data_IF_754184476630
#
_entry.id   IF_754184476630
#
_cell.length_a   1.000
_cell.length_b   1.000
_cell.length_c   1.000
_cell.angle_alpha   90.00
_cell.angle_beta   90.00
_cell.angle_gamma   90.00
#
_symmetry.space_group_name_H-M   'P 1'
#
loop_
_entity.id
_entity.type
_entity.pdbx_description
1 polymer ?
#
# COMPACT_ATOMS: atom_id res chain seq x y z
N UNK A 1 -5.50 -22.53 -10.29
CA UNK A 1 -5.65 -23.89 -9.57
C UNK A 1 -7.04 -24.19 -8.58
N UNK A 2 -7.97 -24.84 -8.59
CA UNK A 2 -9.03 -24.94 -7.77
C UNK A 2 -8.55 -24.73 -6.07
N UNK A 3 -9.14 -23.74 -5.46
CA UNK A 3 -8.89 -22.99 -4.39
C UNK A 3 -9.58 -24.40 -3.49
N UNK A 4 -9.08 -24.94 -2.72
CA UNK A 4 -9.10 -26.17 -1.97
C UNK A 4 -9.51 -25.80 -0.86
N UNK A 5 -10.83 -24.83 -0.66
CA UNK A 5 -11.61 -25.08 0.29
C UNK A 5 -11.76 -26.38 1.03
N UNK A 6 -10.95 -26.34 2.28
CA UNK A 6 -11.66 -27.77 2.84
C UNK A 6 -12.63 -27.59 3.70
N UNK A 7 -13.86 -27.65 2.80
CA UNK A 7 -15.36 -28.01 2.77
C UNK A 7 -15.33 -28.91 3.82
N UNK A 8 -15.74 -28.62 5.25
CA UNK A 8 -15.43 -29.89 6.04
C UNK A 8 -17.18 -30.31 6.41
N UNK A 9 -16.90 -31.55 5.27
CA UNK A 9 -18.65 -32.19 4.36
C UNK A 9 -19.11 -32.27 6.28
N UNK A 10 -20.66 -31.30 6.28
CA UNK A 10 -21.23 -30.95 6.93
C UNK A 10 -22.15 -32.28 7.36
N UNK A 11 -22.52 -33.36 8.30
CA UNK A 11 -23.18 -33.92 8.25
C UNK A 11 -24.76 -33.36 9.18
N UNK A 12 -25.52 -32.52 8.46
CA UNK A 12 -26.28 -32.19 9.52
C UNK A 12 -25.95 -30.75 10.14
N UNK A 13 -26.16 -29.92 9.35
CA UNK A 13 -25.87 -28.17 9.92
C UNK A 13 -26.72 -28.28 11.53
N UNK A 14 -25.93 -28.86 12.45
CA UNK A 14 -26.67 -27.30 13.58
C UNK A 14 -26.66 -26.15 13.04
N UNK A 15 -28.07 -25.37 13.62
CA UNK A 15 -28.55 -24.56 12.85
C UNK A 15 -28.18 -23.21 13.67
N UNK A 16 -26.27 -22.98 13.81
CA UNK A 16 -25.91 -21.96 14.75
C UNK A 16 -26.33 -20.51 13.55
N UNK A 17 -26.38 -19.60 14.32
CA UNK A 17 -26.20 -18.57 13.78
C UNK A 17 -24.70 -17.71 13.46
N UNK A 18 -24.32 -18.25 14.22
CA UNK A 18 -22.44 -17.79 14.13
C UNK A 18 -22.07 -19.06 14.61
N UNK A 19 -20.19 -18.65 14.26
CA UNK A 19 -19.17 -19.76 14.75
C UNK A 19 -19.01 -19.33 16.49
N UNK A 20 -18.98 -20.12 16.89
CA UNK A 20 -18.95 -19.99 18.30
C UNK A 20 -17.48 -19.90 18.72
N UNK A 21 -17.18 -19.00 19.72
CA UNK A 21 -15.55 -19.10 20.49
C UNK A 21 -15.59 -19.69 21.79
N UNK A 22 -14.57 -20.74 21.69
CA UNK A 22 -14.47 -20.70 23.14
C UNK A 22 -12.75 -19.93 23.43
N UNK A 23 -12.63 -19.69 24.85
CA UNK A 23 -11.22 -19.55 25.50
C UNK A 23 -10.91 -19.98 26.53
N UNK A 24 -9.89 -20.99 26.58
CA UNK A 24 -10.12 -22.51 27.65
C UNK A 24 -8.34 -21.18 28.75
N UNK A 25 -9.01 -20.80 30.21
CA UNK A 25 -7.99 -20.74 30.66
C UNK A 25 -7.25 -21.94 31.40
N UNK A 26 -5.52 -22.40 31.31
CA UNK A 26 -5.29 -23.75 31.43
C UNK A 26 -3.86 -23.03 31.71
N UNK A 27 -2.97 -24.44 32.39
CA UNK A 27 -1.36 -24.71 32.23
C UNK A 27 -1.25 -25.81 32.76
N UNK A 28 0.22 -25.70 32.61
CA UNK A 28 0.61 -27.15 32.11
C UNK A 28 0.77 -28.18 33.39
N UNK A 29 0.78 -27.10 34.89
CA UNK A 29 0.86 -27.30 35.89
C UNK A 29 -0.60 -28.46 36.68
N UNK A 30 -1.54 -28.12 35.99
CA UNK A 30 -3.20 -28.00 36.17
C UNK A 30 -3.74 -29.79 35.82
N UNK A 31 -3.55 -30.51 36.63
CA UNK A 31 -4.15 -31.57 36.21
C UNK A 31 -5.48 -31.67 35.70
N UNK A 32 -6.23 -31.19 35.85
CA UNK A 32 -7.79 -31.61 35.35
C UNK A 32 -7.39 -30.91 34.04
N UNK A 33 -6.53 -29.95 33.57
CA UNK A 33 -6.66 -29.57 32.31
C UNK A 33 -6.42 -30.44 31.65
N UNK A 34 -5.80 -31.46 31.40
CA UNK A 34 -5.66 -32.54 30.17
C UNK A 34 -6.64 -33.34 30.11
N UNK A 35 -7.89 -33.01 31.11
CA UNK A 35 -9.17 -33.82 30.21
C UNK A 35 -9.68 -33.02 29.55
N UNK A 36 -10.07 -30.72 29.63
CA UNK A 36 -10.97 -30.39 28.85
C UNK A 36 -9.71 -30.37 27.56
N UNK A 37 -8.49 -30.37 27.39
CA UNK A 37 -7.73 -30.55 26.61
C UNK A 37 -8.15 -31.60 25.53
N UNK A 38 -8.08 -32.98 25.78
CA UNK A 38 -8.05 -34.04 24.89
C UNK A 38 -9.85 -34.02 25.10
N UNK A 39 -10.49 -33.43 25.51
CA UNK A 39 -12.11 -33.32 24.88
C UNK A 39 -12.35 -32.17 24.00
N UNK A 40 -12.15 -31.15 24.58
CA UNK A 40 -12.15 -30.13 23.43
C UNK A 40 -11.55 -30.37 21.91
N UNK A 41 -10.50 -30.54 21.89
CA UNK A 41 -10.15 -31.42 20.50
C UNK A 41 -10.34 -32.64 19.88
N UNK A 42 -10.93 -33.64 20.60
CA UNK A 42 -11.90 -34.36 20.42
C UNK A 42 -13.30 -34.13 19.33
N UNK A 43 -13.60 -32.73 20.11
CA UNK A 43 -15.10 -32.40 19.73
C UNK A 43 -14.69 -31.92 18.23
N UNK A 44 -13.67 -30.82 18.66
CA UNK A 44 -12.89 -30.12 17.32
C UNK A 44 -13.11 -30.74 16.37
N UNK A 45 -11.77 -31.77 15.96
CA UNK A 45 -11.41 -32.57 15.21
C UNK A 45 -12.83 -33.60 14.61
N UNK A 46 -13.37 -33.74 15.49
CA UNK A 46 -14.67 -34.80 15.06
C UNK A 46 -15.76 -33.77 13.50
N UNK A 47 -15.90 -32.56 14.03
CA UNK A 47 -16.07 -32.12 12.91
C UNK A 47 -18.11 -31.45 13.10
N UNK A 48 -18.19 -32.18 14.13
CA UNK A 48 -20.19 -31.83 13.89
C UNK A 48 -20.50 -30.39 15.01
N UNK A 49 -19.60 -29.47 15.31
CA UNK A 49 -19.73 -28.36 15.73
C UNK A 49 -18.82 -27.46 15.21
N UNK A 50 -19.66 -26.09 14.91
CA UNK A 50 -19.11 -25.27 14.57
C UNK A 50 -18.88 -23.89 15.62
N UNK A 51 -17.43 -24.56 15.54
CA UNK A 51 -16.97 -23.55 16.92
C UNK A 51 -15.23 -23.87 16.36
N UNK A 52 -15.14 -22.38 16.97
CA UNK A 52 -13.37 -22.33 17.56
C UNK A 52 -12.71 -22.09 18.59
N UNK A 53 -11.69 -22.64 19.26
CA UNK A 53 -11.13 -22.39 20.30
C UNK A 53 -10.04 -22.11 20.47
N UNK A 54 -9.28 -21.39 21.55
CA UNK A 54 -7.98 -20.83 21.98
C UNK A 54 -8.22 -21.56 23.54
N UNK A 55 -6.83 -21.98 24.11
CA UNK A 55 -6.17 -22.58 25.00
C UNK A 55 -5.23 -21.60 25.29
N UNK A 56 -5.71 -20.73 26.39
CA UNK A 56 -4.68 -19.31 27.42
C UNK A 56 -3.98 -20.21 28.05
N UNK A 57 -2.83 -20.97 27.70
CA UNK A 57 -1.72 -21.52 28.70
C UNK A 57 -1.38 -20.23 29.65
N UNK A 58 -1.23 -20.62 30.57
CA UNK A 58 -0.67 -19.33 32.21
C UNK A 58 0.63 -19.02 32.05
N UNK A 59 1.51 -20.39 31.32
CA UNK A 59 2.61 -19.70 30.94
C UNK A 59 3.01 -18.73 29.78
N UNK A 60 1.84 -18.25 28.45
CA UNK A 60 2.29 -17.15 28.09
C UNK A 60 1.52 -15.79 28.73
N UNK A 61 2.43 -14.80 29.01
CA UNK A 61 1.81 -13.41 29.50
C UNK A 61 0.77 -12.78 29.19
N UNK A 62 0.46 -13.02 27.70
CA UNK A 62 -0.61 -12.36 26.67
C UNK A 62 -1.88 -13.17 27.33
N UNK A 63 -1.91 -14.25 27.22
CA UNK A 63 -3.20 -15.52 27.85
C UNK A 63 -3.30 -15.08 29.09
N UNK A 64 -2.50 -14.77 30.33
CA UNK A 64 -2.77 -14.51 31.63
C UNK A 64 -3.14 -13.17 31.65
N UNK A 65 -2.97 -12.32 31.16
CA UNK A 65 -3.75 -11.07 30.88
C UNK A 65 -5.18 -11.13 30.38
N UNK A 66 -5.29 -11.89 29.08
CA UNK A 66 -6.88 -12.57 28.94
C UNK A 66 -7.76 -13.29 30.24
N UNK A 67 -6.89 -14.40 30.81
CA UNK A 67 -7.59 -15.00 31.44
C UNK A 67 -7.77 -14.08 32.88
N UNK A 68 -6.86 -12.95 33.53
CA UNK A 68 -7.46 -12.00 34.53
C UNK A 68 -8.72 -11.26 33.99
N UNK A 69 -8.65 -10.87 32.71
CA UNK A 69 -9.74 -10.30 32.31
C UNK A 69 -11.22 -10.67 32.42
N UNK A 70 -11.43 -12.32 32.59
CA UNK A 70 -12.24 -12.99 33.11
C UNK A 70 -12.83 -13.32 34.46
N UNK A 71 -11.60 -12.68 34.96
CA UNK A 71 -11.47 -13.31 36.84
C UNK A 71 -11.66 -14.86 36.73
N UNK A 72 -10.81 -15.34 36.53
CA UNK A 72 -10.53 -16.80 36.53
C UNK A 72 -10.48 -17.35 38.15
N UNK A 73 -11.94 -18.13 38.22
CA UNK A 73 -11.94 -19.34 39.57
C UNK A 73 -11.12 -20.13 40.13
N UNK A 74 -11.03 -21.16 38.95
CA UNK A 74 -9.72 -22.41 39.04
C UNK A 74 -9.42 -22.67 37.34
N UNK A 75 -8.22 -23.58 37.33
CA UNK A 75 -8.05 -24.31 36.45
C UNK A 75 -8.44 -25.43 35.95
N UNK A 76 -9.25 -25.78 35.12
CA UNK A 76 -9.11 -25.33 33.80
C UNK A 76 -10.85 -24.27 33.66
N UNK A 77 -11.09 -23.23 32.95
CA UNK A 77 -12.29 -22.68 32.88
C UNK A 77 -12.29 -22.22 31.32
N UNK A 78 -13.13 -22.62 31.15
CA UNK A 78 -13.82 -22.43 29.45
C UNK A 78 -14.97 -21.46 29.59
N UNK A 79 -14.74 -20.45 28.79
CA UNK A 79 -15.72 -19.35 28.35
C UNK A 79 -15.90 -19.00 26.91
N UNK A 80 -17.63 -19.64 27.20
CA UNK A 80 -18.12 -19.99 25.23
C UNK A 80 -18.50 -18.38 25.24
N UNK A 81 -18.56 -17.85 23.56
CA UNK A 81 -18.78 -16.52 23.81
C UNK A 81 -18.99 -15.18 24.44
N UNK A 82 -16.78 -14.98 24.73
CA UNK A 82 -16.89 -14.19 25.91
C UNK A 82 -17.38 -14.15 27.10
N UNK A 83 -17.89 -15.25 27.46
CA UNK A 83 -18.67 -15.56 28.54
C UNK A 83 -20.32 -15.37 28.94
N UNK A 84 -20.65 -15.93 27.63
CA UNK A 84 -21.77 -16.21 28.04
C UNK A 84 -22.85 -17.54 28.38
N UNK A 85 -21.45 -18.40 27.94
CA UNK A 85 -21.91 -19.57 28.35
C UNK A 85 -20.26 -19.77 29.29
N UNK A 86 -20.19 -20.42 30.70
CA UNK A 86 -19.24 -20.93 30.88
C UNK A 86 -19.18 -22.59 31.47
N UNK A 87 -18.20 -23.08 31.74
CA UNK A 87 -17.51 -24.26 32.51
C UNK A 87 -16.65 -24.42 33.00
N UNK A 88 -16.44 -24.35 34.43
CA UNK A 88 -15.29 -24.59 35.40
C UNK A 88 -14.99 -25.67 35.66
N UNK A 89 -13.80 -26.29 35.61
CA UNK A 89 -13.46 -27.48 36.17
C UNK A 89 -13.02 -28.36 34.59
N UNK A 90 -12.25 -29.59 34.48
CA UNK A 90 -11.79 -30.58 33.54
C UNK A 90 -13.14 -31.66 33.60
N UNK A 91 -13.60 -31.66 32.48
CA UNK A 91 -14.62 -32.65 32.28
C UNK A 91 -14.42 -33.85 31.74
N UNK A 92 -13.92 -34.81 31.35
CA UNK A 92 -13.67 -35.71 30.41
C UNK A 92 -14.34 -36.55 29.72
N UNK A 93 -16.13 -35.95 29.81
CA UNK A 93 -17.23 -36.23 28.87
C UNK A 93 -17.59 -34.48 27.91
N UNK A 94 -18.31 -34.83 26.67
CA UNK A 94 -18.22 -33.82 25.81
C UNK A 94 -20.06 -32.92 26.09
N UNK A 95 -21.05 -33.71 26.68
CA UNK A 95 -21.86 -33.00 27.66
C UNK A 95 -21.61 -31.21 28.06
N UNK A 96 -20.87 -31.51 28.58
CA UNK A 96 -20.61 -30.05 29.59
C UNK A 96 -19.97 -28.72 28.43
N UNK A 97 -19.19 -28.95 27.62
CA UNK A 97 -18.96 -28.29 26.69
C UNK A 97 -19.74 -28.13 25.76
N UNK A 98 -20.54 -28.92 24.85
CA UNK A 98 -20.96 -29.40 23.50
C UNK A 98 -22.46 -28.48 24.18
N UNK A 99 -23.35 -28.92 25.53
CA UNK A 99 -24.15 -27.74 25.69
C UNK A 99 -24.18 -26.36 25.83
N UNK A 100 -22.92 -25.81 26.37
CA UNK A 100 -22.44 -24.56 26.21
C UNK A 100 -22.76 -23.73 24.83
N UNK A 101 -21.84 -25.07 23.64
CA UNK A 101 -21.81 -24.22 22.24
C UNK A 101 -23.01 -24.40 21.83
N UNK A 102 -23.97 -25.35 22.15
CA UNK A 102 -25.67 -25.23 21.64
C UNK A 102 -26.58 -23.85 21.56
N UNK A 103 -25.91 -23.79 23.10
CA UNK A 103 -26.45 -22.69 23.88
C UNK A 103 -26.31 -21.31 23.33
N UNK A 104 -24.84 -21.02 23.05
CA UNK A 104 -24.30 -20.05 22.51
C UNK A 104 -24.35 -19.48 21.17
N UNK A 105 -24.56 -20.76 19.87
CA UNK A 105 -24.46 -20.81 18.74
C UNK A 105 -25.56 -20.53 18.41
N UNK A 106 -27.02 -20.97 19.58
CA UNK A 106 -28.24 -20.46 19.35
C UNK A 106 -28.40 -18.94 19.54
N UNK A 107 -27.97 -17.75 19.81
CA UNK A 107 -28.20 -16.95 20.22
C UNK A 107 -28.25 -15.92 18.95
N UNK A 108 -29.08 -15.38 18.54
CA UNK A 108 -29.64 -14.00 17.66
C UNK A 108 -28.28 -13.28 17.78
N UNK A 109 -27.41 -13.17 16.96
CA UNK A 109 -26.48 -11.94 16.62
C UNK A 109 -26.48 -11.24 15.54
N UNK A 110 -25.62 -9.76 15.74
CA UNK A 110 -25.65 -8.84 14.90
C UNK A 110 -25.53 -9.54 13.15
N UNK A 111 -26.12 -9.21 12.05
CA UNK A 111 -25.21 -9.50 10.65
C UNK A 111 -24.03 -8.86 10.82
N UNK A 112 -22.74 -9.30 10.93
CA UNK A 112 -21.72 -9.07 10.48
C UNK A 112 -20.86 -9.76 10.20
N UNK A 113 -20.27 -9.70 9.05
CA UNK A 113 -19.63 -10.68 7.67
C UNK A 113 -18.41 -10.19 8.17
N UNK A 114 -17.07 -11.38 8.23
CA UNK A 114 -15.82 -10.81 8.73
C UNK A 114 -15.01 -12.06 7.61
N UNK A 115 -14.04 -10.91 7.11
CA UNK A 115 -13.17 -11.88 5.90
C UNK A 115 -12.27 -11.60 6.90
N UNK A 116 -11.06 -12.60 6.57
CA UNK A 116 -9.51 -13.12 6.76
C UNK A 116 -8.79 -13.53 6.10
N UNK A 117 -7.86 -13.09 6.03
CA UNK A 117 -6.42 -13.86 5.30
C UNK A 117 -5.52 -13.66 5.87
N UNK A 118 -4.51 -14.57 5.99
CA UNK A 118 -3.00 -14.78 6.61
C UNK A 118 -2.39 -15.34 5.16
N UNK A 119 -1.13 -14.30 5.50
CA UNK A 119 -0.38 -14.49 4.33
C UNK A 119 1.28 -14.72 4.85
N UNK A 120 1.90 -15.72 4.09
CA UNK A 120 3.60 -16.19 4.97
C UNK A 120 3.98 -15.32 3.97
N UNK A 121 4.79 -13.89 4.95
CA UNK A 121 5.46 -13.41 3.95
C UNK A 121 7.39 -13.50 3.57
N UNK A 122 8.04 -13.57 4.52
CA UNK A 122 9.12 -14.17 4.91
C UNK A 122 9.70 -14.46 6.16
N UNK A 123 10.55 -14.90 6.26
CA UNK A 123 11.26 -16.33 8.02
C UNK A 123 10.47 -15.86 9.40
N UNK A 124 9.30 -16.16 9.35
CA UNK A 124 8.27 -16.77 10.69
C UNK A 124 7.55 -15.37 10.67
N UNK A 125 7.34 -14.73 9.45
CA UNK A 125 6.57 -13.66 9.52
C UNK A 125 5.56 -13.75 8.96
N UNK A 126 4.13 -13.34 9.28
CA UNK A 126 3.01 -13.70 9.16
C UNK A 126 2.10 -12.32 8.68
N UNK A 127 1.52 -11.83 7.72
CA UNK A 127 0.38 -10.89 7.32
C UNK A 127 -0.87 -10.79 7.22
N UNK A 128 -1.98 -10.54 8.47
CA UNK A 128 -2.97 -10.55 8.74
C UNK A 128 -3.49 -9.78 8.24
N UNK A 129 -4.49 -9.79 7.31
CA UNK A 129 -5.86 -9.00 6.62
C UNK A 129 -7.06 -9.06 7.00
N UNK A 130 -7.67 -8.05 7.68
CA UNK A 130 -8.98 -8.24 7.95
C UNK A 130 -10.04 -7.42 7.14
N UNK A 131 -11.67 -7.89 6.89
CA UNK A 131 -12.68 -7.20 6.66
C UNK A 131 -13.53 -7.83 7.39
N UNK A 132 -14.42 -6.72 7.82
CA UNK A 132 -15.45 -6.90 8.89
C UNK A 132 -16.50 -5.94 8.37
N UNK A 133 -17.74 -6.58 7.63
CA UNK A 133 -18.71 -5.93 6.94
C UNK A 133 -19.98 -5.60 7.91
N UNK A 134 -20.53 -4.47 8.20
CA UNK A 134 -21.54 -4.77 8.96
C UNK A 134 -22.38 -4.45 7.87
N UNK A 135 -23.70 -5.21 8.10
CA UNK A 135 -25.12 -5.77 7.26
C UNK A 135 -26.33 -5.02 8.05
N UNK A 136 -26.08 -4.58 8.84
CA UNK A 136 -27.23 -3.74 10.08
C UNK A 136 -27.65 -2.72 9.64
N UNK A 137 -28.71 -1.84 9.75
CA UNK A 137 -29.22 -0.90 9.54
C UNK A 137 -28.56 0.57 10.54
N UNK A 138 -27.76 -0.18 11.57
CA UNK A 138 -27.54 0.87 12.25
C UNK A 138 -25.88 0.67 12.35
N UNK A 139 -25.24 1.52 13.10
CA UNK A 139 -23.47 1.29 13.72
C UNK A 139 -23.43 -0.07 14.28
N UNK A 140 -22.35 -0.85 14.03
CA UNK A 140 -22.18 -2.03 15.08
C UNK A 140 -20.67 -1.25 15.72
N UNK A 141 -21.08 -1.56 17.18
CA UNK A 141 -19.52 -1.15 17.98
C UNK A 141 -19.42 -2.26 18.41
N UNK A 142 -17.93 -2.44 18.76
CA UNK A 142 -17.67 -3.72 19.04
C UNK A 142 -15.89 -3.41 19.84
N UNK A 143 -15.35 -5.19 19.85
CA UNK A 143 -13.53 -4.75 20.21
C UNK A 143 -13.59 -6.40 19.30
N UNK A 144 -12.36 -6.14 18.61
CA UNK A 144 -11.64 -7.41 18.03
C UNK A 144 -10.35 -7.96 18.50
N UNK A 145 -10.63 -9.25 18.42
CA UNK A 145 -9.25 -9.77 18.79
C UNK A 145 -8.72 -11.13 18.08
N UNK A 146 -8.03 -10.69 17.32
CA UNK A 146 -7.15 -11.33 16.39
C UNK A 146 -5.98 -12.34 17.39
N UNK A 147 -6.54 -13.96 17.78
CA UNK A 147 -5.59 -14.76 18.43
C UNK A 147 -4.22 -15.04 17.24
N UNK A 148 -2.89 -15.74 17.21
CA UNK A 148 -2.03 -16.12 16.94
C UNK A 148 -2.43 -17.08 17.50
N UNK A 149 -2.13 -18.53 17.15
CA UNK A 149 -1.85 -19.41 17.66
C UNK A 149 -1.91 -20.65 17.28
N UNK A 150 -0.79 -21.87 18.10
CA UNK A 150 -0.26 -22.74 17.22
C UNK A 150 -1.45 -23.65 17.54
N UNK A 151 -1.30 -24.66 16.31
CA UNK A 151 -1.98 -25.87 16.05
C UNK A 151 -1.79 -26.94 16.77
N UNK A 152 -0.67 -27.29 16.91
CA UNK A 152 0.50 -27.77 17.82
C UNK A 152 1.23 -26.83 18.39
N UNK A 153 0.74 -27.75 20.11
CA UNK A 153 1.51 -26.22 20.80
C UNK A 153 2.98 -26.65 21.20
N UNK A 154 3.71 -26.38 21.70
CA UNK A 154 4.72 -26.17 22.45
C UNK A 154 4.90 -26.07 23.85
N UNK A 155 3.30 -25.81 24.01
CA UNK A 155 3.10 -26.23 25.90
C UNK A 155 2.36 -27.83 26.02
N UNK A 156 2.56 -28.44 27.25
CA UNK A 156 2.27 -29.64 26.75
C UNK A 156 1.29 -29.70 28.33
N UNK A 157 0.12 -30.61 28.60
CA UNK A 157 -0.47 -30.63 29.31
C UNK A 157 0.09 -31.55 30.91
N UNK A 158 -0.67 -31.83 31.71
CA UNK A 158 -0.07 -32.38 32.56
C UNK A 158 0.43 -33.90 32.45
N UNK A 159 -0.40 -34.14 31.29
CA UNK A 159 -0.04 -35.82 31.01
C UNK A 159 0.66 -35.71 30.09
N UNK A 160 1.67 -34.64 29.94
CA UNK A 160 2.83 -34.40 28.81
C UNK A 160 1.88 -34.63 27.01
N UNK A 161 0.63 -34.54 27.06
CA UNK A 161 0.10 -34.18 25.72
C UNK A 161 0.15 -32.68 25.13
N UNK A 162 0.47 -32.42 23.81
CA UNK A 162 0.32 -30.93 23.55
C UNK A 162 -0.91 -30.89 23.95
N UNK A 163 -0.85 -29.03 24.07
CA UNK A 163 -1.72 -28.31 23.80
C UNK A 163 -2.66 -28.22 22.47
N UNK A 164 -3.87 -27.70 21.73
CA UNK A 164 -4.22 -27.44 20.34
C UNK A 164 -4.67 -25.71 20.50
N UNK A 165 -4.10 -25.38 19.39
CA UNK A 165 -4.89 -24.13 19.44
C UNK A 165 -4.11 -22.74 20.48
N UNK A 166 -3.12 -23.09 20.76
CA UNK A 166 -2.41 -22.34 22.39
C UNK A 166 -1.79 -20.78 21.65
N UNK A 167 -2.51 -19.63 22.57
CA UNK A 167 -2.02 -18.35 22.24
C UNK A 167 -0.72 -18.24 22.29
N UNK A 168 -0.15 -17.72 21.31
CA UNK A 168 1.14 -17.24 20.97
C UNK A 168 0.95 -15.49 21.14
N UNK A 169 0.49 -14.91 20.33
CA UNK A 169 0.33 -13.45 20.03
C UNK A 169 -1.07 -13.03 19.88
N UNK A 170 -1.33 -11.33 19.77
CA UNK A 170 -2.35 -11.36 18.99
C UNK A 170 -2.01 -10.39 18.01
N UNK A 171 -2.62 -10.39 16.39
CA UNK A 171 -2.37 -9.30 15.43
C UNK A 171 -3.77 -8.25 15.70
N UNK A 172 -4.66 -8.22 16.00
CA UNK A 172 -5.44 -7.28 16.78
C UNK A 172 -6.15 -7.16 18.18
N UNK A 173 -6.22 -6.28 18.29
CA UNK A 173 -6.49 -6.32 19.88
C UNK A 173 -7.35 -4.95 20.30
N UNK A 174 -8.33 -3.94 19.66
CA UNK A 174 -9.04 -2.97 19.42
C UNK A 174 -10.07 -2.90 19.27
N UNK A 175 -11.38 -1.25 19.78
CA UNK A 175 -12.29 -1.01 19.68
C UNK A 175 -12.48 -0.71 17.94
N UNK A 176 -13.50 -1.35 17.60
CA UNK A 176 -13.89 -0.72 16.38
C UNK A 176 -15.28 0.01 16.27
N UNK A 177 -15.99 0.80 15.19
CA UNK A 177 -16.97 1.14 15.09
C UNK A 177 -17.66 1.16 13.37
N UNK A 178 -17.93 0.57 13.02
CA UNK A 178 -18.84 0.18 11.80
C UNK A 178 -19.99 0.73 11.39
N UNK A 179 -20.32 1.84 10.55
CA UNK A 179 -21.61 2.37 9.99
C UNK A 179 -22.21 1.53 9.53
N UNK A 180 -23.78 1.47 9.35
CA UNK A 180 -24.81 0.47 8.75
C UNK A 180 -24.21 0.85 6.80
N UNK A 181 -23.65 -0.47 6.63
CA UNK A 181 -23.77 -1.35 4.94
C UNK A 181 -22.30 -0.80 4.91
N UNK A 182 -21.44 -0.14 5.38
CA UNK A 182 -19.98 0.22 5.55
C UNK A 182 -19.41 -1.43 5.88
N UNK A 183 -17.69 -1.36 5.76
CA UNK A 183 -17.06 -2.17 5.83
C UNK A 183 -15.43 -1.57 6.79
N UNK A 184 -15.36 -2.26 7.79
CA UNK A 184 -13.75 -2.12 8.54
C UNK A 184 -12.94 -2.92 7.31
N UNK A 185 -11.74 -2.25 7.21
CA UNK A 185 -10.48 -3.34 6.73
C UNK A 185 -9.12 -2.44 7.53
N UNK A 186 -8.18 -3.52 8.22
CA UNK A 186 -6.83 -3.09 8.31
C UNK A 186 -5.90 -4.24 8.35
N UNK A 187 -4.77 -4.43 8.63
CA UNK A 187 -3.84 -4.62 8.32
C UNK A 187 -2.77 -4.84 9.56
N UNK A 188 -2.12 -6.12 9.69
CA UNK A 188 -1.43 -6.67 10.75
C UNK A 188 -0.23 -7.08 9.97
N UNK A 189 1.18 -6.88 10.40
CA UNK A 189 2.47 -7.89 10.38
C UNK A 189 2.73 -8.16 11.92
N UNK A 190 2.78 -9.21 11.98
CA UNK A 190 3.42 -10.28 12.96
C UNK A 190 4.87 -10.87 12.46
N UNK A 191 5.84 -10.40 13.77
CA UNK A 191 7.01 -11.57 13.86
C UNK A 191 6.83 -12.61 14.61
N UNK A 192 7.23 -13.54 14.14
CA UNK A 192 7.18 -14.92 14.64
C UNK A 192 8.85 -15.07 15.12
N UNK A 193 9.88 -14.69 15.13
CA UNK A 193 11.30 -15.01 14.90
C UNK A 193 11.97 -14.71 16.66
N UNK A 194 10.34 -13.80 17.38
CA UNK A 194 10.79 -13.54 18.97
C UNK A 194 10.59 -14.65 19.70
N UNK A 195 9.82 -15.83 19.08
CA UNK A 195 9.77 -17.02 19.65
C UNK A 195 10.52 -18.20 20.17
N UNK A 196 11.81 -18.12 19.68
CA UNK A 196 12.78 -18.85 19.34
C UNK A 196 12.36 -20.20 19.73
N UNK A 197 12.37 -21.39 19.19
CA UNK A 197 12.27 -22.75 18.98
C UNK A 197 11.44 -23.55 19.94
N UNK A 198 10.37 -24.44 19.41
CA UNK A 198 11.08 -25.02 18.11
C UNK A 198 9.97 -24.63 16.99
N UNK A 199 10.58 -24.37 15.97
CA UNK A 199 10.49 -23.95 14.59
C UNK A 199 8.85 -23.49 14.17
N UNK A 200 8.29 -22.46 14.12
CA UNK A 200 7.24 -21.62 13.50
C UNK A 200 7.34 -21.92 12.29
N UNK A 201 6.14 -22.98 12.00
CA UNK A 201 5.88 -23.23 10.45
C UNK A 201 4.50 -22.78 10.07
N UNK A 202 4.65 -22.10 8.76
CA UNK A 202 3.38 -22.16 8.06
C UNK A 202 2.17 -22.93 8.11
N UNK A 203 2.55 -24.15 8.19
CA UNK A 203 1.50 -25.37 8.79
C UNK A 203 1.26 -25.11 10.21
N UNK A 204 2.28 -24.70 11.01
CA UNK A 204 1.52 -25.06 12.71
C UNK A 204 1.09 -23.98 12.96
N UNK A 205 0.83 -22.88 12.17
CA UNK A 205 0.03 -21.59 12.81
C UNK A 205 -1.57 -21.46 11.94
N UNK A 206 -2.02 -20.88 12.95
CA UNK A 206 -3.73 -20.44 12.73
C UNK A 206 -4.18 -18.72 13.50
N UNK A 207 -4.46 -18.03 12.62
CA UNK A 207 -5.21 -17.48 13.08
C UNK A 207 -6.77 -17.52 13.83
N UNK A 208 -7.35 -17.12 15.02
CA UNK A 208 -8.53 -16.76 14.81
C UNK A 208 -8.89 -15.83 15.16
N UNK A 209 -10.12 -15.17 14.67
CA UNK A 209 -10.76 -13.55 14.83
C UNK A 209 -11.60 -13.88 15.45
N UNK A 210 -11.95 -13.55 16.71
CA UNK A 210 -13.34 -13.10 17.53
C UNK A 210 -13.59 -11.30 17.45
N UNK A 211 -14.85 -11.26 16.97
CA UNK A 211 -15.63 -10.12 16.80
C UNK A 211 -16.80 -9.92 18.50
N UNK A 212 -16.08 -8.97 18.76
CA UNK A 212 -17.10 -8.87 20.37
C UNK A 212 -17.79 -7.95 20.63
N UNK A 213 -19.14 -7.70 20.68
CA UNK A 213 -20.31 -6.56 20.87
C UNK A 213 -19.49 -5.74 22.01
N UNK A 214 -20.18 -4.92 21.57
CA UNK A 214 -19.31 -3.01 23.22
C UNK A 214 -20.51 -3.44 24.66
N UNK A 215 -21.12 -3.77 24.41
CA UNK A 215 -22.66 -4.48 25.30
C UNK A 215 -21.92 -5.20 26.20
N UNK A 216 -21.48 -4.69 27.55
CA UNK A 216 -21.41 -5.90 28.67
C UNK A 216 -22.27 -5.92 29.07
N UNK A 217 -21.61 -7.24 30.06
CA UNK A 217 -22.98 -8.25 30.75
C UNK A 217 -22.05 -8.48 31.64
N UNK A 218 -23.23 -9.27 32.81
CA UNK A 218 -22.15 -9.28 34.46
C UNK A 218 -22.16 -11.11 33.79
N UNK A 219 -20.97 -11.59 33.86
CA UNK A 219 -20.39 -13.08 33.51
C UNK A 219 -19.48 -13.20 35.06
N UNK A 220 -19.93 -14.48 35.21
CA UNK A 220 -18.72 -15.42 36.56
C UNK A 220 -18.40 -16.59 36.44
N UNK A 221 -17.25 -16.42 36.75
CA UNK A 221 -16.09 -17.90 36.38
C UNK A 221 -16.24 -18.95 37.31
N UNK A 222 -17.36 -18.28 38.34
CA UNK A 222 -17.94 -19.63 38.98
C UNK A 222 -19.30 -19.59 38.87
N UNK A 223 -20.26 -20.15 37.85
CA UNK A 223 -21.09 -19.67 37.83
C UNK A 223 -22.30 -20.04 39.17
N UNK A 224 -23.16 -19.80 39.20
CA UNK A 224 -24.36 -18.21 38.88
C UNK A 224 -23.56 -17.29 39.64
N UNK A 225 -22.61 -17.21 40.87
CA UNK A 225 -22.26 -16.15 41.34
C UNK A 225 -20.34 -15.33 41.56
N UNK A 226 -19.93 -16.64 41.70
CA UNK A 226 -18.54 -16.93 41.80
C UNK A 226 -17.85 -16.05 40.78
N UNK A 227 -16.72 -15.27 41.25
CA UNK A 227 -15.53 -14.60 40.65
C UNK A 227 -16.39 -13.80 38.81
N UNK A 228 -16.83 -12.55 39.52
CA UNK A 228 -17.56 -11.43 38.63
C UNK A 228 -16.63 -10.74 36.89
N UNK A 229 -17.30 -11.21 36.37
CA UNK A 229 -16.61 -10.23 35.25
C UNK A 229 -17.08 -9.70 34.43
N UNK A 230 -16.62 -7.98 33.51
CA UNK A 230 -17.36 -7.67 32.70
C UNK A 230 -17.33 -8.64 31.08
N UNK A 231 -18.80 -8.98 30.75
CA UNK A 231 -18.57 -10.24 29.52
C UNK A 231 -19.33 -9.70 28.94
N UNK A 232 -18.29 -9.30 27.75
CA UNK A 232 -18.56 -9.28 26.00
C UNK A 232 -18.88 -10.08 24.67
N UNK A 233 -20.10 -10.06 24.45
CA UNK A 233 -20.17 -11.55 23.79
C UNK A 233 -19.85 -11.22 22.62
N UNK A 234 -19.25 -12.95 21.49
CA UNK A 234 -18.99 -12.70 20.37
C UNK A 234 -20.04 -12.78 19.13
N UNK A 235 -19.85 -12.10 18.82
CA UNK A 235 -20.99 -12.02 17.07
C UNK A 235 -20.90 -12.57 15.96
N UNK A 236 -19.40 -12.61 15.74
CA UNK A 236 -18.43 -13.01 14.58
C UNK A 236 -17.46 -13.86 15.28
N UNK A 237 -17.20 -15.57 14.83
CA UNK A 237 -15.73 -16.22 14.46
C UNK A 237 -15.39 -16.72 13.50
N UNK A 238 -13.89 -16.09 13.37
CA UNK A 238 -13.46 -17.08 11.76
C UNK A 238 -11.94 -17.31 11.85
N UNK A 239 -11.43 -18.17 11.83
CA UNK A 239 -9.66 -18.97 11.54
C UNK A 239 -9.77 -18.74 10.11
N UNK A 240 -8.29 -18.54 10.36
CA UNK A 240 -7.34 -18.95 9.09
C UNK A 240 -6.09 -19.35 9.08
N UNK A 241 -5.50 -20.08 8.31
CA UNK A 241 -4.24 -20.33 8.30
C UNK A 241 -3.42 -19.63 7.13
N UNK A 242 -2.12 -19.46 7.56
CA UNK A 242 -1.20 -18.68 6.66
C UNK A 242 -0.88 -20.04 5.00
N UNK A 243 -1.42 -18.93 4.25
CA UNK A 243 -0.68 -19.43 3.13
C UNK A 243 0.29 -18.78 1.81
N UNK A 244 1.51 -18.95 1.57
CA UNK A 244 2.25 -18.67 0.57
C UNK A 244 1.34 -18.02 -0.28
N UNK A 245 1.93 -16.79 -0.35
CA UNK A 245 1.32 -15.38 -1.60
C UNK A 245 1.94 -16.21 -2.84
N UNK A 246 1.82 -16.50 -3.87
CA UNK A 246 2.70 -16.32 -5.31
C UNK A 246 2.48 -15.31 -6.00
N UNK A 247 4.20 -14.59 -5.63
CA UNK A 247 4.15 -13.19 -6.37
C UNK A 247 3.71 -13.13 -7.66
N UNK A 248 3.00 -11.67 -8.45
CA UNK A 248 2.27 -11.59 -9.88
C UNK A 248 3.28 -12.38 -10.62
N UNK A 249 2.56 -12.51 -11.83
CA UNK A 249 3.27 -12.90 -13.06
C UNK A 249 4.14 -11.40 -13.39
N UNK A 250 5.53 -11.77 -14.55
CA UNK A 250 6.24 -10.56 -14.27
C UNK A 250 5.44 -9.67 -15.21
N UNK A 251 5.16 -8.82 -14.97
CA UNK A 251 4.56 -7.56 -16.19
C UNK A 251 4.56 -7.54 -17.59
N UNK A 252 3.86 -7.51 -18.55
CA UNK A 252 4.14 -7.91 -19.79
C UNK A 252 5.21 -6.26 -20.15
N UNK A 253 5.47 -6.48 -21.24
CA UNK A 253 6.44 -5.39 -21.92
C UNK A 253 5.92 -4.11 -22.13
N UNK A 254 6.16 -2.75 -21.51
CA UNK A 254 5.34 -1.53 -21.64
C UNK A 254 4.43 -1.72 -22.91
N UNK A 255 3.41 -0.88 -22.79
CA UNK A 255 3.16 -0.34 -24.76
C UNK A 255 2.61 1.29 -24.61
N UNK A 256 3.76 1.72 -25.27
CA UNK A 256 3.77 3.42 -25.67
C UNK A 256 4.20 3.73 -26.86
N UNK A 257 4.50 4.79 -27.29
CA UNK A 257 5.23 5.71 -27.92
C UNK A 257 6.75 4.60 -28.39
N UNK A 258 7.77 4.82 -29.06
CA UNK A 258 8.90 4.49 -29.61
C UNK A 258 9.97 5.20 -30.18
N UNK A 259 9.02 6.48 -30.55
CA UNK A 259 9.95 8.12 -31.11
C UNK A 259 9.58 9.24 -29.92
N UNK A 260 10.37 9.98 -29.49
CA UNK A 260 9.80 11.10 -28.76
C UNK A 260 10.52 12.27 -29.09
N UNK A 261 10.14 13.23 -28.32
CA UNK A 261 10.48 14.80 -28.15
C UNK A 261 11.53 15.19 -26.89
N UNK A 262 12.24 15.33 -26.24
CA UNK A 262 12.52 16.29 -25.09
C UNK A 262 12.15 17.24 -24.52
N UNK A 263 11.91 16.92 -23.06
CA UNK A 263 10.97 17.94 -22.59
C UNK A 263 8.93 17.89 -22.55
N UNK A 264 8.51 16.61 -23.32
CA UNK A 264 7.61 16.21 -23.94
C UNK A 264 7.07 15.16 -22.74
N UNK A 265 5.73 14.83 -21.87
CA UNK A 265 5.24 13.96 -21.80
C UNK A 265 4.70 13.00 -22.28
N UNK A 266 5.19 11.76 -21.70
CA UNK A 266 4.40 10.26 -23.19
C UNK A 266 3.68 9.60 -21.98
N UNK A 267 2.46 9.30 -22.10
CA UNK A 267 2.11 8.09 -21.33
C UNK A 267 2.34 6.54 -21.70
N UNK A 268 2.45 5.61 -20.88
CA UNK A 268 3.28 4.41 -21.36
C UNK A 268 2.02 3.30 -20.18
N UNK A 269 2.05 2.57 -20.68
CA UNK A 269 0.79 1.19 -20.04
C UNK A 269 1.44 -0.01 -20.13
N UNK A 270 0.83 -0.98 -18.32
CA UNK A 270 1.61 -2.57 -18.60
C UNK A 270 0.36 -2.82 -18.43
N UNK A 271 0.27 -4.35 -17.78
CA UNK A 271 -0.37 -5.39 -16.85
C UNK A 271 0.53 -6.18 -16.64
N UNK A 272 -0.28 -7.05 -15.45
CA UNK A 272 0.15 -8.44 -15.21
C UNK A 272 -0.71 -9.02 -14.66
N UNK A 273 -1.01 -10.53 -14.11
CA UNK A 273 -1.64 -11.42 -13.31
C UNK A 273 -0.83 -12.01 -12.36
N UNK A 274 -2.39 -12.09 -10.70
CA UNK A 274 -1.81 -12.35 -10.11
C UNK A 274 -2.49 -14.17 -9.81
N UNK A 275 -1.06 -14.51 -9.50
CA UNK A 275 -1.98 -16.63 -9.26
C UNK A 275 -2.97 -16.75 -8.42
N UNK A 276 -2.57 -16.25 -7.49
CA UNK A 276 -3.85 -15.88 -5.96
C UNK A 276 -5.09 -14.55 -6.15
N UNK A 277 -4.91 -14.12 -7.42
CA UNK A 277 -5.78 -13.25 -7.89
C UNK A 277 -5.52 -11.55 -6.94
N UNK A 278 -4.17 -11.17 -6.46
CA UNK A 278 -4.41 -10.36 -5.05
C UNK A 278 -4.21 -9.31 -6.59
N UNK A 279 -4.76 -7.86 -5.41
CA UNK A 279 -4.01 -6.51 -6.23
C UNK A 279 -2.53 -6.26 -6.11
N UNK A 280 -2.38 -5.90 -7.27
CA UNK A 280 -1.23 -5.68 -7.68
C UNK A 280 -0.77 -3.81 -7.56
N UNK A 281 0.66 -3.67 -7.31
CA UNK A 281 1.33 -2.47 -7.06
C UNK A 281 2.70 -2.56 -8.24
N UNK A 282 2.40 -2.02 -9.17
CA UNK A 282 3.68 -1.35 -10.15
C UNK A 282 4.88 -0.60 -10.40
N UNK A 283 5.99 -0.96 -10.50
CA UNK A 283 7.10 0.23 -10.21
C UNK A 283 7.56 0.31 -12.00
N UNK A 284 7.65 1.35 -12.77
CA UNK A 284 8.52 1.61 -13.81
C UNK A 284 9.95 2.37 -13.39
N UNK A 285 10.59 1.79 -14.20
CA UNK A 285 12.19 2.58 -14.60
C UNK A 285 12.28 3.29 -16.31
N UNK A 286 12.56 4.22 -16.13
CA UNK A 286 12.33 5.04 -16.98
C UNK A 286 13.75 5.39 -18.15
N UNK A 287 14.75 4.30 -18.06
CA UNK A 287 16.09 4.13 -18.64
C UNK A 287 16.74 5.16 -18.67
N UNK A 288 16.89 6.10 -18.05
CA UNK A 288 17.44 7.32 -17.36
C UNK A 288 18.27 7.43 -15.60
N UNK A 289 18.00 7.12 -15.56
CA UNK A 289 18.29 6.61 -13.65
C UNK A 289 17.08 6.91 -12.72
N UNK A 290 15.82 7.72 -13.73
CA UNK A 290 14.92 7.78 -12.85
C UNK A 290 13.95 6.62 -12.52
N UNK A 291 12.64 6.82 -11.74
CA UNK A 291 11.75 5.61 -11.36
C UNK A 291 10.56 6.61 -11.08
N UNK A 292 9.20 5.37 -11.13
CA UNK A 292 7.97 6.25 -10.32
C UNK A 292 8.09 5.93 -9.01
N UNK A 293 7.39 6.22 -8.14
CA UNK A 293 6.45 5.30 -7.36
C UNK A 293 6.28 4.69 -7.51
N UNK A 294 5.89 3.34 -6.38
CA UNK A 294 4.73 2.18 -6.97
C UNK A 294 2.96 2.90 -6.92
N UNK A 295 2.98 2.55 -8.18
CA UNK A 295 1.62 2.58 -8.64
C UNK A 295 0.56 1.32 -8.32
N UNK A 296 -0.58 1.85 -7.65
CA UNK A 296 -1.93 1.16 -7.16
C UNK A 296 -2.10 1.36 -5.93
N UNK A 297 -3.55 0.07 -5.27
CA UNK A 297 -2.90 -1.20 -5.68
C UNK A 297 -4.55 -1.01 -6.71
N UNK A 298 -3.95 -2.32 -7.77
CA UNK A 298 -5.01 -2.57 -9.09
C UNK A 298 -5.60 -3.52 -9.14
N UNK A 299 -6.74 -4.34 -9.07
CA UNK A 299 -7.26 -5.41 -9.27
C UNK A 299 -5.84 -6.38 -10.13
N UNK A 300 -5.91 -7.84 -10.09
CA UNK A 300 -5.16 -8.76 -10.94
C UNK A 300 -5.51 -8.54 -12.30
N UNK A 301 -4.81 -8.45 -13.29
CA UNK A 301 -5.32 -8.18 -14.52
C UNK A 301 -5.98 -6.46 -15.12
N UNK A 302 -5.73 -5.95 -13.99
CA UNK A 302 -5.50 -4.48 -14.97
C UNK A 302 -4.56 -3.77 -15.22
N UNK A 303 -5.01 -2.87 -16.22
CA UNK A 303 -3.98 -2.10 -17.11
C UNK A 303 -3.58 -0.67 -15.68
N UNK A 304 -2.15 -0.53 -15.50
CA UNK A 304 -1.90 0.33 -14.93
C UNK A 304 -1.13 1.68 -16.26
N UNK A 305 -1.71 2.68 -16.00
CA UNK A 305 -0.72 4.11 -16.48
C UNK A 305 0.11 4.61 -15.85
N UNK A 306 1.07 5.35 -16.72
CA UNK A 306 2.23 5.80 -15.85
C UNK A 306 3.02 6.90 -16.76
N UNK A 307 2.81 8.32 -16.76
CA UNK A 307 3.55 9.26 -17.41
C UNK A 307 4.58 9.73 -17.23
N UNK A 308 5.95 10.02 -17.98
CA UNK A 308 7.27 10.22 -18.21
C UNK A 308 7.52 11.71 -19.13
N UNK A 309 8.72 12.39 -19.32
CA UNK A 309 9.49 13.40 -19.96
C UNK A 309 10.84 12.63 -19.68
N UNK A 310 12.05 13.11 -21.08
CA UNK A 310 12.90 12.89 -20.58
C UNK A 310 13.70 14.59 -21.03
N UNK A 311 14.23 14.91 -20.38
CA UNK A 311 15.53 16.69 -20.63
C UNK A 311 16.18 16.45 -21.98
N UNK A 312 16.87 15.04 -22.19
CA UNK A 312 17.30 15.11 -22.88
C UNK A 312 17.87 14.21 -24.10
N UNK A 313 18.20 14.54 -25.09
CA UNK A 313 17.79 13.37 -26.55
C UNK A 313 19.17 11.89 -25.97
N UNK A 314 18.23 10.85 -26.38
CA UNK A 314 18.98 9.54 -25.97
C UNK A 314 18.11 8.59 -26.39
N UNK A 315 18.57 7.06 -26.34
CA UNK A 315 17.88 6.26 -26.24
C UNK A 315 17.76 5.44 -24.93
N UNK A 316 16.47 5.15 -24.46
CA UNK A 316 15.96 5.02 -23.32
C UNK A 316 15.45 2.93 -23.19
N UNK A 317 15.90 2.77 -22.01
CA UNK A 317 14.81 0.84 -21.57
C UNK A 317 14.02 1.35 -20.93
N UNK A 318 12.33 1.03 -21.58
CA UNK A 318 11.54 1.21 -20.03
C UNK A 318 10.99 0.30 -19.75
N UNK A 319 11.37 -0.36 -18.40
CA UNK A 319 10.97 -1.85 -18.19
C UNK A 319 9.87 -1.21 -16.30
N UNK A 320 9.50 -2.41 -16.25
CA UNK A 320 8.04 -2.74 -15.31
C UNK A 320 8.57 -3.76 -14.55
N UNK A 321 8.09 -3.69 -13.20
CA UNK A 321 8.08 -4.49 -12.00
C UNK A 321 6.91 -4.21 -11.36
N UNK A 322 6.71 -5.45 -11.04
CA UNK A 322 5.39 -5.98 -10.20
C UNK A 322 5.23 -6.54 -8.45
N UNK A 323 4.79 -6.14 -7.64
CA UNK A 323 4.21 -6.70 -6.81
C UNK A 323 2.94 -7.03 -6.03
N UNK A 324 2.42 -8.40 -5.31
CA UNK A 324 0.94 -8.01 -4.42
C UNK A 324 1.41 -6.98 -3.55
N UNK A 325 -0.03 -6.75 -3.23
CA UNK A 325 -0.28 -5.67 -1.62
C UNK A 325 0.00 -6.67 -0.67
N UNK A 326 0.30 -8.03 -0.62
CA UNK A 326 0.14 -8.43 0.52
C UNK A 326 1.81 -8.86 0.67
N UNK A 327 2.82 -8.51 0.09
CA UNK A 327 4.15 -8.41 0.99
C UNK A 327 4.74 -9.49 0.38
N UNK A 328 4.59 -9.84 -0.73
CA UNK A 328 5.56 -10.33 -1.87
C UNK A 328 6.87 -9.99 -2.36
N UNK A 329 7.68 -11.24 -2.59
CA UNK A 329 8.49 -10.70 -3.56
C UNK A 329 8.36 -10.05 -4.76
N UNK A 330 9.19 -9.21 -4.97
CA UNK A 330 9.20 -7.97 -6.58
C UNK A 330 9.67 -9.24 -7.49
N UNK A 331 8.77 -9.24 -8.32
CA UNK A 331 8.98 -9.89 -9.79
C UNK A 331 10.00 -9.48 -10.56
N UNK A 332 10.46 -10.06 -11.29
CA UNK A 332 12.17 -9.69 -11.85
C UNK A 332 11.27 -8.54 -13.29
N UNK A 333 11.87 -7.57 -13.48
CA UNK A 333 11.40 -6.64 -14.36
C UNK A 333 11.19 -7.23 -15.51
N UNK A 334 10.11 -6.88 -16.33
CA UNK A 334 9.80 -6.66 -17.40
C UNK A 334 10.76 -6.97 -19.01
N UNK A 335 10.63 -7.07 -20.06
CA UNK A 335 11.54 -7.44 -21.32
C UNK A 335 11.54 -5.49 -21.54
N UNK A 336 12.43 -5.13 -21.60
CA UNK A 336 12.37 -3.18 -22.14
C UNK A 336 11.64 -2.87 -23.44
N UNK A 337 11.01 -1.88 -23.52
CA UNK A 337 10.54 -1.01 -24.25
C UNK A 337 11.43 0.18 -24.54
N UNK A 338 12.77 0.32 -26.15
CA UNK A 338 13.53 1.43 -26.43
C UNK A 338 12.47 2.08 -26.95
N UNK A 339 12.35 3.21 -26.59
CA UNK A 339 12.50 4.41 -27.09
C UNK A 339 13.32 5.66 -27.30
N UNK A 340 13.69 6.31 -28.34
CA UNK A 340 14.43 6.71 -28.88
C UNK A 340 13.75 8.57 -28.87
N UNK A 341 14.08 9.20 -28.07
CA UNK A 341 14.39 10.46 -27.75
C UNK A 341 14.98 11.39 -28.32
N UNK A 342 14.44 12.43 -29.52
CA UNK A 342 15.22 13.52 -30.04
C UNK A 342 15.22 15.28 -29.55
N UNK A 343 16.37 15.53 -29.97
CA UNK A 343 16.43 17.09 -28.53
C UNK A 343 15.33 17.99 -29.81
N UNK A 344 14.42 18.46 -28.90
CA UNK A 344 13.70 19.76 -29.22
C UNK A 344 14.57 20.97 -29.77
N UNK A 345 13.91 21.77 -30.66
CA UNK A 345 14.85 22.86 -30.92
C UNK A 345 14.99 23.28 -29.67
N UNK A 346 16.32 24.04 -29.99
CA UNK A 346 17.23 24.98 -28.58
C UNK A 346 17.54 26.35 -29.12
N UNK A 347 16.97 27.97 -28.54
CA UNK A 347 17.65 28.84 -28.94
C UNK A 347 19.14 29.47 -28.45
N UNK A 348 19.77 30.16 -29.43
CA UNK A 348 20.77 30.51 -29.07
C UNK A 348 21.17 31.76 -29.38
N UNK A 349 21.19 33.00 -28.75
CA UNK A 349 21.27 34.48 -29.05
C UNK A 349 22.92 34.93 -29.19
N UNK A 350 23.44 35.22 -30.15
CA UNK A 350 24.55 35.74 -30.95
C UNK A 350 25.16 36.64 -29.81
N UNK A 351 26.96 37.03 -30.30
CA UNK A 351 27.05 38.18 -29.63
C UNK A 351 26.33 39.56 -30.32
N UNK A 352 25.85 40.36 -29.25
CA UNK A 352 25.11 42.11 -30.22
C UNK A 352 26.09 42.45 -30.61
N UNK A 353 26.15 43.60 -31.97
CA UNK A 353 27.14 43.77 -32.66
C UNK A 353 26.35 45.44 -32.87
N UNK A 354 27.09 46.17 -32.04
CA UNK A 354 26.78 47.82 -33.01
C UNK A 354 27.63 48.39 -33.81
N UNK A 355 27.03 49.07 -34.69
CA UNK A 355 27.19 49.88 -35.99
C UNK A 355 26.88 51.52 -35.97
N UNK A 356 26.57 51.53 -37.29
CA UNK A 356 25.91 52.82 -37.45
C UNK A 356 24.61 52.66 -37.53
N UNK A 357 23.60 53.19 -37.06
CA UNK A 357 22.33 53.38 -36.66
C UNK A 357 21.07 52.29 -36.43
N UNK A 358 22.13 51.04 -36.33
CA UNK A 358 21.68 49.83 -35.46
C UNK A 358 22.15 49.29 -34.60
N UNK A 359 21.70 48.25 -33.61
CA UNK A 359 22.22 47.34 -33.30
C UNK A 359 22.17 46.00 -33.99
N UNK A 360 22.77 44.68 -33.98
CA UNK A 360 22.37 43.29 -34.85
C UNK A 360 23.33 42.39 -33.95
N UNK A 361 21.98 41.06 -33.93
CA UNK A 361 22.51 39.73 -33.79
C UNK A 361 22.01 38.83 -34.49
N UNK A 362 22.36 37.22 -34.58
CA UNK A 362 21.73 36.10 -34.91
C UNK A 362 20.69 35.48 -33.54
N UNK A 363 20.01 34.74 -34.20
CA UNK A 363 18.99 33.62 -33.42
C UNK A 363 19.73 32.59 -33.91
N UNK A 364 19.96 31.91 -33.18
CA UNK A 364 20.77 30.27 -33.39
C UNK A 364 19.64 29.31 -32.96
N UNK A 365 19.52 28.13 -34.22
CA UNK A 365 18.43 27.07 -33.40
C UNK A 365 20.01 25.85 -33.14
N UNK A 366 20.36 25.82 -31.94
CA UNK A 366 21.56 24.46 -31.84
C UNK A 366 20.54 23.40 -31.41
N UNK A 367 19.69 23.14 -31.35
CA UNK A 367 18.78 22.33 -31.51
C UNK A 367 18.68 20.91 -31.98
N UNK A 368 17.44 19.89 -32.12
CA UNK A 368 17.97 19.42 -33.74
C UNK A 368 16.93 18.95 -33.87
N UNK A 369 15.57 19.75 -33.79
CA UNK A 369 14.63 19.54 -34.28
C UNK A 369 14.37 21.11 -34.89
N UNK A 370 13.11 21.79 -36.17
CA UNK A 370 13.12 22.89 -36.83
C UNK A 370 12.74 23.77 -35.28
N UNK A 371 12.69 25.08 -35.15
CA UNK A 371 12.31 26.05 -34.36
C UNK A 371 11.11 26.74 -35.08
N UNK A 372 10.01 26.91 -34.78
CA UNK A 372 8.80 27.34 -35.31
C UNK A 372 8.31 29.10 -34.51
N UNK A 373 7.80 29.68 -35.42
CA UNK A 373 6.75 30.79 -34.52
C UNK A 373 7.81 31.50 -33.14
N UNK A 374 9.25 31.96 -33.74
CA UNK A 374 10.00 32.45 -32.61
C UNK A 374 10.12 33.67 -32.22
N UNK A 375 8.88 34.23 -31.60
CA UNK A 375 8.77 35.58 -30.99
C UNK A 375 10.41 36.08 -30.47
N UNK A 376 10.93 37.51 -31.07
CA UNK A 376 12.01 37.96 -30.64
C UNK A 376 11.88 39.30 -30.23
N UNK A 377 12.39 40.26 -29.50
CA UNK A 377 12.08 41.62 -28.92
C UNK A 377 13.59 42.03 -28.93
N UNK A 378 14.08 43.43 -29.33
CA UNK A 378 15.53 43.92 -28.95
C UNK A 378 14.84 45.44 -28.30
N UNK A 379 15.38 45.34 -27.09
CA UNK A 379 15.08 46.52 -25.96
C UNK A 379 16.04 47.21 -25.98
N UNK A 380 16.11 48.74 -26.07
CA UNK A 380 17.37 49.32 -24.98
C UNK A 380 16.96 50.48 -24.16
N UNK A 381 17.39 49.89 -22.70
CA UNK A 381 17.03 50.80 -21.53
C UNK A 381 18.58 51.80 -21.22
N UNK A 382 17.86 52.79 -20.64
CA UNK A 382 19.06 54.11 -20.57
C UNK A 382 19.70 54.58 -21.81
N UNK A 383 20.10 56.00 -21.41
CA UNK A 383 20.84 56.76 -22.44
C UNK A 383 19.35 57.95 -22.67
N UNK A 384 19.87 59.53 -23.39
CA UNK A 384 19.09 60.19 -23.80
C UNK A 384 19.04 60.68 -24.87
N UNK A 385 18.00 60.85 -25.42
CA UNK A 385 17.13 60.76 -26.46
C UNK A 385 17.09 59.77 -27.58
N UNK A 386 16.75 58.56 -26.87
CA UNK A 386 16.83 57.64 -27.60
C UNK A 386 15.56 57.68 -28.40
N UNK A 387 15.64 57.75 -29.82
CA UNK A 387 14.13 57.58 -30.93
C UNK A 387 14.18 56.23 -31.16
N UNK A 388 13.18 55.09 -31.28
CA UNK A 388 12.30 53.97 -31.39
C UNK A 388 13.36 52.96 -30.45
N UNK A 389 13.39 53.17 -29.12
CA UNK A 389 14.47 52.27 -28.53
C UNK A 389 14.14 50.99 -28.57
N UNK A 390 12.54 50.22 -28.97
CA UNK A 390 12.46 49.00 -29.17
C UNK A 390 12.07 48.56 -31.01
N UNK A 391 12.28 46.96 -30.71
CA UNK A 391 12.10 46.27 -32.15
C UNK A 391 11.18 45.01 -31.97
N UNK A 392 10.59 44.78 -32.34
CA UNK A 392 10.18 43.11 -31.84
C UNK A 392 9.32 42.59 -33.29
N UNK A 393 9.41 41.29 -33.27
CA UNK A 393 9.19 40.43 -34.63
C UNK A 393 9.10 38.57 -34.58
N UNK A 394 8.46 37.93 -35.38
CA UNK A 394 8.24 36.54 -35.28
C UNK A 394 9.14 36.16 -36.57
N UNK A 395 9.80 35.47 -36.15
CA UNK A 395 10.73 33.94 -37.46
C UNK A 395 9.85 33.31 -37.30
N UNK A 396 9.09 32.90 -38.55
CA UNK A 396 8.40 31.41 -39.17
C UNK A 396 9.32 30.35 -38.90
N UNK A 397 10.54 29.84 -39.04
CA UNK A 397 10.96 28.61 -39.00
C UNK A 397 12.96 29.15 -39.13
N UNK A 398 13.49 28.88 -37.96
CA UNK A 398 14.88 27.98 -37.86
C UNK A 398 14.94 27.07 -38.02
N UNK A 399 15.56 25.98 -38.99
CA UNK A 399 15.73 24.73 -39.38
C UNK A 399 16.98 24.58 -38.21
N UNK A 400 17.29 23.19 -37.74
CA UNK A 400 17.91 22.71 -37.10
C UNK A 400 19.71 23.21 -37.24
N UNK A 401 20.38 23.80 -36.69
CA UNK A 401 21.97 24.14 -36.71
C UNK A 401 21.55 25.61 -37.95
N UNK A 402 20.33 26.40 -38.06
CA UNK A 402 20.42 27.67 -38.91
C UNK A 402 20.49 28.43 -37.96
N UNK A 403 20.40 29.67 -38.55
CA UNK A 403 20.13 31.41 -37.75
C UNK A 403 19.49 32.21 -38.72
N UNK A 404 19.26 32.73 -37.95
CA UNK A 404 18.37 34.25 -38.41
C UNK A 404 18.94 35.68 -37.91
N UNK A 405 19.22 36.48 -38.74
CA UNK A 405 20.05 37.99 -38.56
C UNK A 405 18.53 39.01 -38.02
N UNK A 406 18.75 39.30 -36.53
CA UNK A 406 17.82 40.34 -36.32
C UNK A 406 18.40 41.72 -36.25
N UNK A 407 17.36 42.81 -36.15
CA UNK A 407 18.05 44.18 -36.31
C UNK A 407 17.61 45.49 -35.56
N UNK A 408 17.78 46.04 -34.83
CA UNK A 408 16.86 47.27 -34.38
C UNK A 408 16.35 48.04 -35.38
N UNK A 409 15.43 48.90 -35.02
CA UNK A 409 15.34 50.37 -35.65
C UNK A 409 16.17 51.15 -35.85
N UNK A 410 16.17 52.18 -36.47
CA UNK A 410 16.70 52.97 -36.58
C UNK A 410 17.22 53.84 -35.27
N UNK A 411 18.43 53.36 -34.42
CA UNK A 411 18.88 54.48 -33.18
C UNK A 411 19.69 55.74 -33.48
N UNK A 412 19.05 57.00 -32.90
CA UNK A 412 19.18 57.81 -32.79
C UNK A 412 19.43 58.39 -31.72
N UNK A 413 20.90 59.06 -30.69
CA UNK A 413 20.39 59.00 -29.27
C UNK A 413 22.17 59.42 -28.74
N UNK A 414 22.18 59.66 -27.39
CA UNK A 414 23.63 59.52 -26.57
C UNK A 414 23.91 59.30 -25.45
N UNK A 415 24.66 58.93 -25.01
CA UNK A 415 24.90 57.91 -23.48
C UNK A 415 24.86 56.59 -23.59
N UNK A 416 25.10 56.14 -22.08
CA UNK A 416 25.61 54.68 -22.19
C UNK A 416 23.64 54.32 -22.32
N UNK A 417 23.42 53.28 -22.68
CA UNK A 417 22.31 52.39 -22.84
C UNK A 417 23.08 50.68 -22.63
N UNK A 418 21.94 49.84 -22.22
CA UNK A 418 21.68 48.49 -22.51
C UNK A 418 20.81 47.87 -23.53
N UNK A 419 21.94 46.77 -23.98
CA UNK A 419 20.44 46.51 -25.09
C UNK A 419 20.31 45.15 -24.56
N UNK A 420 18.83 44.58 -24.74
CA UNK A 420 18.29 43.60 -24.20
C UNK A 420 17.41 42.96 -25.56
N UNK A 421 18.01 41.42 -25.99
CA UNK A 421 17.45 40.60 -26.72
C UNK A 421 16.98 39.24 -26.32
N UNK A 422 15.82 38.89 -26.58
CA UNK A 422 14.86 38.03 -26.01
C UNK A 422 14.36 37.23 -27.37
N UNK A 423 14.37 35.96 -27.28
CA UNK A 423 13.82 35.11 -28.25
C UNK A 423 13.23 34.05 -27.62
N UNK A 424 11.54 33.16 -28.21
CA UNK A 424 11.18 32.67 -27.37
C UNK A 424 10.08 31.70 -28.08
N UNK A 425 10.22 30.40 -27.62
CA UNK A 425 8.92 29.87 -28.50
C UNK A 425 7.74 29.99 -27.32
N UNK A 426 6.36 30.17 -27.58
CA UNK A 426 5.11 29.82 -26.77
C UNK A 426 5.46 28.54 -26.22
N UNK A 427 5.15 28.27 -25.03
CA UNK A 427 5.58 26.84 -23.99
C UNK A 427 6.85 26.13 -24.38
N UNK A 428 7.35 26.85 -24.73
CA UNK A 428 9.05 25.90 -25.33
C UNK A 428 10.09 27.12 -25.05
N UNK A 429 11.37 26.74 -26.07
CA UNK A 429 12.89 27.13 -25.50
C UNK A 429 12.89 28.37 -25.86
N UNK A 430 13.84 29.58 -25.17
CA UNK A 430 13.62 30.73 -24.75
C UNK A 430 15.05 30.86 -24.19
N UNK A 431 15.66 32.37 -25.25
CA UNK A 431 16.96 32.46 -24.87
C UNK A 431 16.77 33.87 -24.68
N UNK A 432 17.98 34.80 -23.86
CA UNK A 432 17.82 35.93 -23.22
C UNK A 432 19.32 36.55 -23.17
N UNK A 433 19.81 38.12 -23.60
CA UNK A 433 20.81 38.29 -24.06
C UNK A 433 21.00 39.48 -23.24
N UNK A 434 21.85 40.15 -22.76
CA UNK A 434 21.95 41.91 -22.78
C UNK A 434 23.59 41.87 -22.37
N UNK A 435 23.62 43.52 -23.78
CA UNK A 435 24.89 43.97 -23.42
C UNK A 435 24.80 45.25 -23.31
N UNK A 436 26.36 45.90 -22.42
CA UNK A 436 26.58 47.49 -22.10
C UNK A 436 27.08 47.84 -23.29
N UNK A 437 25.78 49.09 -23.62
CA UNK A 437 26.89 49.63 -25.00
C UNK A 437 26.75 51.05 -24.83
N UNK A 438 27.16 51.89 -26.10
CA UNK A 438 27.18 53.62 -25.68
C UNK A 438 26.72 53.90 -27.08
N UNK A 439 26.04 55.31 -27.08
CA UNK A 439 25.16 55.53 -28.17
C UNK A 439 26.08 56.70 -28.67
N UNK A 440 26.73 57.39 -29.87
CA UNK A 440 27.00 58.58 -30.48
C UNK A 440 26.30 58.79 -31.32
N UNK A 441 25.25 59.98 -31.26
CA UNK A 441 24.17 60.51 -32.23
C UNK A 441 24.17 59.03 -33.13
N UNK A 442 24.16 58.56 -34.37
CA UNK A 442 24.26 57.43 -34.81
C UNK A 442 25.20 56.58 -34.70
N UNK A 443 25.85 56.55 -34.14
CA UNK A 443 26.85 55.31 -34.17
C UNK A 443 26.94 54.42 -32.60
N UNK A 444 26.45 53.46 -32.93
CA UNK A 444 26.18 52.55 -31.23
C UNK A 444 27.91 51.71 -31.17
N UNK A 445 28.44 51.35 -29.92
CA UNK A 445 29.19 51.00 -29.50
C UNK A 445 28.52 50.14 -28.28
N UNK A 446 28.75 48.92 -29.23
CA UNK A 446 28.80 47.67 -28.04
C UNK A 446 29.73 47.02 -27.17
N UNK A 447 29.89 46.58 -26.00
CA UNK A 447 30.98 46.07 -25.35
C UNK A 447 31.00 44.74 -25.30
N UNK A 448 32.10 44.23 -25.43
CA UNK A 448 32.82 42.95 -25.74
C UNK A 448 33.00 42.35 -24.43
N UNK A 449 32.11 41.68 -23.75
CA UNK A 449 32.59 41.20 -22.64
C UNK A 449 31.60 41.44 -21.19
N UNK A 450 30.66 42.48 -21.39
CA UNK A 450 29.69 42.65 -20.41
C UNK A 450 30.44 44.18 -19.63
N UNK A 451 29.72 45.11 -19.32
CA UNK A 451 29.68 46.47 -18.71
C UNK A 451 30.19 47.10 -19.58
#
# INVERSE_FOLDING_TARGET
METKYYDKTIDSERDYTHKVLAEIGTGSWCYWCQFTNAVMYDIYTNGNYNFEYIELVDSNPIAVERINNFNIAGYPTTWFDGGYGVVLGGYDTWTEYTSQMDICGARSVPDIHAEMRVSWIEEEQIKVDINIQNNETSTYTGHIRAYIVEIVSRWKDYANADYHHSLLDLAFDEDISIPAGETYSDSSNWDGSSWNNPDLTMDNIMVILGVFNSEWNQGYSDPPSGNPFDAYYVDETIAATPSSSTPPETPEKPDGPDEGVSGIEYNFTSSTTDPDNDNILYKFDWGDGSYSNWLGSYPSGDIVTASHFWDYAGNFEIRVKAKDDNGSIETDWSTPLSIHIVGGPELEIDMIKGGLFKVNTKIKNIGELPAENISWTIHLDGGTLILDGENSGVIDNIPAGGEVSISSKMIIGFGKTRVYVTAEIDDGPSDSRNQGAKVLLFYIKVNIGGE
#
